data_IF_661261537004
#
_entry.id   IF_661261537004
#
_cell.length_a   1.000
_cell.length_b   1.000
_cell.length_c   1.000
_cell.angle_alpha   90.00
_cell.angle_beta   90.00
_cell.angle_gamma   90.00
#
_symmetry.space_group_name_H-M   'P 1'
#
loop_
_entity.id
_entity.type
_entity.pdbx_description
1 polymer ?
#
# COMPACT_ATOMS: atom_id res chain seq x y z
N UNK A 1 -42.78 0.77 19.37
CA UNK A 1 -42.45 2.01 20.23
C UNK A 1 -41.05 2.28 20.18
N UNK A 2 -40.96 3.55 19.52
CA UNK A 2 -39.40 4.65 19.70
C UNK A 2 -38.40 4.09 18.81
N UNK A 3 -38.32 4.91 17.86
CA UNK A 3 -36.69 5.01 16.86
C UNK A 3 -35.99 6.31 17.99
N UNK A 4 -34.66 5.83 17.74
CA UNK A 4 -33.58 7.50 17.90
C UNK A 4 -32.59 7.41 16.80
N UNK A 5 -33.12 8.06 15.84
CA UNK A 5 -32.66 9.51 15.75
C UNK A 5 -30.90 10.12 15.66
N UNK A 6 -30.37 10.39 14.64
CA UNK A 6 -29.30 10.69 14.15
C UNK A 6 -28.30 11.68 15.14
N UNK A 7 -27.05 11.32 14.40
CA UNK A 7 -25.76 12.39 15.27
C UNK A 7 -24.55 12.54 14.21
N UNK A 8 -25.04 13.86 13.71
CA UNK A 8 -23.84 14.01 12.63
C UNK A 8 -23.43 15.17 13.34
N UNK A 9 -21.57 14.91 13.39
CA UNK A 9 -20.50 16.41 14.08
C UNK A 9 -19.55 16.31 12.80
N UNK A 10 -19.52 17.16 11.81
CA UNK A 10 -18.31 17.69 10.87
C UNK A 10 -17.66 18.74 12.26
N UNK A 11 -16.43 18.46 11.64
CA UNK A 11 -15.55 19.30 11.91
C UNK A 11 -14.43 19.23 10.98
N UNK A 12 -14.58 20.04 10.14
CA UNK A 12 -13.36 21.09 9.26
C UNK A 12 -12.89 21.85 9.95
N UNK A 13 -11.18 22.23 10.27
CA UNK A 13 -10.54 23.26 10.45
C UNK A 13 -9.34 23.37 9.45
N UNK A 14 -9.11 24.13 8.85
CA UNK A 14 -7.75 24.58 7.76
C UNK A 14 -6.91 25.24 8.74
N UNK A 15 -5.51 25.59 8.14
CA UNK A 15 -4.82 25.76 9.07
C UNK A 15 -3.73 26.47 7.77
N UNK A 16 -3.59 27.39 7.51
CA UNK A 16 -2.30 28.16 6.54
C UNK A 16 -1.94 29.23 7.21
N UNK A 17 -0.95 29.31 7.32
CA UNK A 17 0.04 29.51 7.46
C UNK A 17 1.29 30.53 7.20
N UNK A 18 1.43 31.52 6.48
CA UNK A 18 2.97 32.25 6.00
C UNK A 18 3.51 32.91 7.01
N UNK A 19 5.02 32.85 6.80
CA UNK A 19 5.95 33.59 7.26
C UNK A 19 7.19 33.93 6.49
N UNK A 20 7.42 35.03 6.56
CA UNK A 20 8.16 35.90 5.40
C UNK A 20 9.85 35.63 5.74
N UNK A 21 10.31 36.20 4.64
CA UNK A 21 12.20 36.89 5.18
C UNK A 21 13.03 35.79 4.90
N UNK A 22 13.81 36.21 3.26
CA UNK A 22 14.56 37.04 2.64
C UNK A 22 15.72 37.00 3.64
N UNK A 23 16.92 36.32 3.00
CA UNK A 23 18.21 36.10 3.50
C UNK A 23 19.12 36.37 2.20
N UNK A 24 19.69 37.10 1.46
CA UNK A 24 20.55 37.27 0.19
C UNK A 24 22.40 36.66 0.91
N UNK A 25 22.82 36.03 0.08
CA UNK A 25 24.15 35.06 0.26
C UNK A 25 24.45 35.68 -1.04
N UNK A 26 25.89 36.46 -1.44
CA UNK A 26 26.71 36.33 -2.71
C UNK A 26 27.71 36.11 -2.02
N UNK A 27 28.29 34.86 -3.20
CA UNK A 27 29.59 33.67 -3.14
C UNK A 27 29.53 33.16 -4.35
N UNK A 28 30.61 34.14 -5.04
CA UNK A 28 31.61 33.51 -5.88
C UNK A 28 32.39 32.39 -5.74
N UNK A 29 32.25 31.21 -5.75
CA UNK A 29 33.56 30.00 -5.96
C UNK A 29 33.59 29.93 -7.20
N UNK A 30 34.36 29.28 -8.17
CA UNK A 30 34.67 28.79 -9.22
C UNK A 30 35.11 27.85 -9.02
N UNK A 31 34.78 26.29 -8.86
CA UNK A 31 35.55 25.23 -8.86
C UNK A 31 35.29 24.62 -10.32
N UNK A 32 36.40 24.63 -11.20
CA UNK A 32 36.65 23.48 -12.18
C UNK A 32 36.37 22.08 -11.39
N UNK A 33 35.16 21.46 -12.02
CA UNK A 33 35.13 19.97 -11.41
C UNK A 33 34.84 19.47 -12.74
N UNK A 34 35.24 18.37 -13.13
CA UNK A 34 34.95 17.52 -14.67
C UNK A 34 33.69 17.17 -14.77
N UNK A 35 32.66 17.50 -15.71
CA UNK A 35 31.64 17.24 -15.83
C UNK A 35 31.54 15.46 -16.07
N UNK A 36 31.22 14.68 -15.32
CA UNK A 36 31.37 12.84 -15.24
C UNK A 36 29.45 13.66 -14.82
N UNK A 37 29.17 13.29 -16.30
CA UNK A 37 27.23 13.73 -16.07
C UNK A 37 27.10 12.14 -15.27
N UNK A 38 26.88 11.73 -14.61
CA UNK A 38 26.16 10.93 -13.15
C UNK A 38 24.71 10.28 -14.79
N UNK A 39 24.97 8.53 -14.86
CA UNK A 39 23.99 8.06 -15.66
C UNK A 39 22.84 8.40 -15.04
N UNK A 40 21.82 8.67 -15.70
CA UNK A 40 20.48 9.08 -15.10
C UNK A 40 19.67 8.07 -14.75
N UNK A 41 18.96 8.70 -13.71
CA UNK A 41 18.03 7.99 -12.46
C UNK A 41 17.35 6.84 -13.37
N UNK A 42 17.22 5.65 -13.25
CA UNK A 42 16.45 4.48 -13.86
C UNK A 42 14.81 5.65 -13.67
N UNK A 43 14.05 5.45 -15.13
CA UNK A 43 12.76 6.24 -15.63
C UNK A 43 12.15 5.37 -14.38
N UNK A 44 11.39 6.18 -13.48
CA UNK A 44 10.63 5.55 -12.31
C UNK A 44 9.15 5.03 -13.17
N UNK A 45 8.92 3.98 -13.75
CA UNK A 45 7.83 3.08 -14.42
C UNK A 45 6.86 2.59 -13.66
N UNK A 46 5.87 3.79 -13.52
CA UNK A 46 4.78 3.29 -12.56
C UNK A 46 4.29 1.61 -12.96
N UNK A 47 4.29 1.43 -11.62
CA UNK A 47 3.87 -0.08 -11.83
C UNK A 47 2.06 -0.25 -12.47
N UNK A 48 2.33 -1.78 -13.03
CA UNK A 48 0.90 -1.91 -14.06
C UNK A 48 0.02 -1.54 -12.98
N UNK A 49 -1.03 -1.15 -14.02
CA UNK A 49 -2.29 -1.19 -13.10
C UNK A 49 -2.78 -2.94 -12.40
N UNK A 50 -3.23 -2.91 -11.57
CA UNK A 50 -3.50 -3.80 -10.49
C UNK A 50 -4.70 -4.50 -11.69
N UNK A 51 -4.41 -5.96 -11.99
CA UNK A 51 -4.75 -6.95 -12.59
C UNK A 51 -6.48 -7.26 -12.16
N UNK A 52 -7.27 -7.27 -12.97
CA UNK A 52 -8.92 -7.66 -12.60
C UNK A 52 -9.44 -8.89 -13.27
N UNK A 53 -10.23 -8.90 -13.07
CA UNK A 53 -11.05 -10.51 -13.36
C UNK A 53 -12.43 -11.37 -12.80
N UNK A 54 -12.81 -12.31 -13.38
CA UNK A 54 -13.94 -12.95 -12.70
C UNK A 54 -13.17 -14.25 -11.71
N UNK A 55 -14.17 -14.39 -10.41
CA UNK A 55 -13.25 -15.52 -10.07
C UNK A 55 -13.98 -16.55 -10.76
N UNK A 56 -13.11 -18.05 -10.80
CA UNK A 56 -13.76 -19.39 -10.94
C UNK A 56 -14.26 -20.38 -9.93
N UNK A 57 -14.25 -20.11 -9.24
CA UNK A 57 -15.51 -20.65 -7.99
C UNK A 57 -16.20 -19.58 -7.23
N UNK A 58 -16.75 -20.02 -6.63
CA UNK A 58 -17.59 -18.90 -5.32
C UNK A 58 -17.79 -19.33 -4.13
N UNK A 59 -17.59 -19.73 -3.35
CA UNK A 59 -17.96 -20.07 -1.86
C UNK A 59 -18.90 -19.18 -1.15
N UNK A 60 -18.39 -18.58 -1.07
CA UNK A 60 -19.54 -17.44 -0.20
C UNK A 60 -19.35 -17.70 1.20
N UNK A 61 -18.46 -18.34 2.07
CA UNK A 61 -18.47 -18.71 2.84
C UNK A 61 -17.70 -17.81 4.12
N UNK A 62 -17.00 -16.77 3.84
CA UNK A 62 -16.10 -16.32 4.39
C UNK A 62 -15.55 -16.93 5.57
N UNK A 63 -14.70 -18.28 5.37
CA UNK A 63 -14.06 -18.88 6.05
C UNK A 63 -14.47 -19.44 7.55
N UNK A 64 -16.41 -19.25 7.59
CA UNK A 64 -17.04 -20.31 8.17
C UNK A 64 -17.59 -21.57 8.37
N UNK A 65 -17.39 -22.03 7.16
CA UNK A 65 -17.87 -23.13 6.94
C UNK A 65 -16.37 -24.00 6.31
N UNK A 66 -15.38 -24.01 5.12
CA UNK A 66 -14.76 -24.33 4.70
C UNK A 66 -13.23 -23.72 5.49
N UNK A 67 -12.13 -23.82 5.70
CA UNK A 67 -10.85 -23.29 6.62
C UNK A 67 -10.66 -22.16 5.87
N UNK A 68 -11.10 -20.64 6.58
CA UNK A 68 -10.30 -19.66 6.20
C UNK A 68 -9.09 -19.71 4.91
N UNK A 69 -8.27 -19.37 3.84
CA UNK A 69 -7.48 -18.93 3.23
C UNK A 69 -6.56 -17.76 3.22
N UNK A 70 -7.03 -16.64 3.08
CA UNK A 70 -6.72 -15.17 3.28
C UNK A 70 -7.41 -14.27 2.69
N UNK A 71 -7.46 -13.19 2.83
CA UNK A 71 -8.27 -11.75 2.85
C UNK A 71 -7.93 -11.20 1.13
N UNK A 72 -8.86 -10.78 0.76
CA UNK A 72 -8.91 -9.76 -0.47
C UNK A 72 -7.71 -8.90 -0.24
N UNK A 73 -6.73 -8.37 -0.67
CA UNK A 73 -5.85 -7.14 0.07
C UNK A 73 -6.42 -5.69 -0.55
N UNK A 74 -7.81 -5.78 -1.30
CA UNK A 74 -8.07 -4.52 -1.70
C UNK A 74 -9.68 -4.19 -1.24
N UNK A 75 -10.35 -5.50 -0.80
CA UNK A 75 -11.59 -5.13 -0.25
C UNK A 75 -11.87 -5.86 1.24
N UNK A 76 -11.10 -6.84 1.75
CA UNK A 76 -11.07 -7.53 3.27
C UNK A 76 -11.74 -8.59 2.87
N UNK A 77 -12.71 -8.75 2.07
CA UNK A 77 -13.33 -10.23 1.83
C UNK A 77 -12.23 -11.32 2.28
N UNK A 78 -12.84 -12.02 3.42
CA UNK A 78 -12.04 -13.73 3.27
C UNK A 78 -12.44 -15.05 2.38
N UNK A 79 -11.66 -15.16 1.80
CA UNK A 79 -11.65 -16.17 0.86
C UNK A 79 -11.47 -17.48 1.74
N UNK A 80 -12.24 -18.68 1.17
CA UNK A 80 -11.82 -19.78 2.09
C UNK A 80 -10.74 -20.66 0.80
N UNK A 81 -10.05 -21.97 1.62
CA UNK A 81 -10.02 -22.72 0.55
C UNK A 81 -10.32 -23.75 -0.83
N UNK A 82 -11.67 -23.53 -0.75
CA UNK A 82 -12.89 -23.78 -2.17
C UNK A 82 -12.69 -23.18 -3.05
N UNK A 83 -12.81 -21.85 -2.71
CA UNK A 83 -12.16 -20.03 -3.48
C UNK A 83 -10.73 -20.29 -4.00
N UNK A 84 -9.76 -20.61 -2.97
CA UNK A 84 -8.80 -20.88 -3.65
C UNK A 84 -8.30 -19.63 -3.74
N UNK A 85 -6.92 -19.41 -4.02
CA UNK A 85 -6.29 -17.99 -5.07
C UNK A 85 -6.71 -17.57 -6.29
N UNK A 86 -6.69 -16.67 -6.68
CA UNK A 86 -7.47 -16.16 -8.22
C UNK A 86 -8.26 -14.80 -8.00
N UNK A 87 -9.30 -14.56 -8.73
CA UNK A 87 -9.84 -13.35 -8.65
C UNK A 87 -10.57 -13.06 -7.83
N UNK A 88 -11.03 -12.19 -6.88
CA UNK A 88 -12.23 -11.52 -5.55
C UNK A 88 -13.08 -12.05 -6.23
N UNK A 89 -13.99 -12.38 -5.80
CA UNK A 89 -15.84 -13.00 -6.18
C UNK A 89 -16.65 -11.52 -5.98
N UNK A 90 -15.81 -10.37 -4.99
CA UNK A 90 -16.96 -9.46 -4.97
C UNK A 90 -15.79 -8.02 -5.53
N UNK A 91 -14.86 -7.78 -5.39
CA UNK A 91 -14.31 -6.43 -6.01
C UNK A 91 -13.55 -7.07 -7.21
N UNK A 92 -13.08 -8.35 -7.66
CA UNK A 92 -12.57 -8.88 -9.00
C UNK A 92 -10.88 -8.85 -8.90
N UNK A 93 -10.61 -8.00 -7.72
CA UNK A 93 -8.80 -8.02 -8.06
C UNK A 93 -8.39 -9.29 -7.53
N UNK A 94 -7.05 -9.75 -8.30
CA UNK A 94 -6.12 -11.01 -8.16
C UNK A 94 -6.13 -11.24 -6.45
N UNK A 95 -6.05 -12.40 -6.29
CA UNK A 95 -5.60 -12.52 -4.74
C UNK A 95 -4.47 -13.38 -4.95
N UNK A 96 -3.04 -13.25 -4.72
CA UNK A 96 -1.85 -13.93 -4.75
C UNK A 96 -1.69 -14.55 -3.68
N UNK A 97 -1.01 -15.76 -4.34
CA UNK A 97 -0.33 -16.59 -3.14
C UNK A 97 1.32 -15.81 -2.87
N UNK A 98 1.27 -14.93 -1.99
CA UNK A 98 2.97 -13.96 -1.88
C UNK A 98 3.71 -15.39 -0.99
N UNK A 99 4.67 -15.46 -1.54
CA UNK A 99 5.69 -16.32 -0.99
C UNK A 99 5.84 -15.54 0.07
N UNK A 100 6.06 -16.51 1.37
CA UNK A 100 6.58 -16.29 2.80
C UNK A 100 7.75 -15.20 2.88
N UNK A 101 8.19 -14.30 2.22
CA UNK A 101 9.50 -13.70 2.63
C UNK A 101 9.79 -13.50 4.54
N UNK A 102 10.33 -14.78 4.75
CA UNK A 102 10.73 -14.44 6.01
C UNK A 102 11.52 -13.71 5.91
N UNK A 103 11.68 -12.29 6.55
CA UNK A 103 12.65 -10.91 6.25
C UNK A 103 13.48 -11.96 7.40
N UNK A 104 14.55 -12.74 6.82
CA UNK A 104 16.10 -12.82 7.85
C UNK A 104 16.36 -11.67 7.95
N UNK A 105 16.83 -10.59 8.82
CA UNK A 105 17.63 -9.87 9.46
C UNK A 105 18.93 -10.69 9.91
N UNK A 106 19.83 -11.17 8.55
CA UNK A 106 21.36 -11.03 9.08
C UNK A 106 21.42 -10.19 10.30
N UNK A 107 21.33 -9.60 10.85
CA UNK A 107 21.47 -9.09 12.03
C UNK A 107 20.96 -8.68 13.47
N UNK A 108 20.06 -9.79 13.20
CA UNK A 108 19.37 -10.41 14.54
C UNK A 108 20.14 -11.23 15.24
N UNK A 109 20.83 -12.51 14.21
CA UNK A 109 21.63 -13.79 15.17
C UNK A 109 22.42 -13.37 15.97
N UNK A 110 22.87 -12.16 16.03
CA UNK A 110 24.18 -11.55 17.21
C UNK A 110 23.71 -11.57 17.88
N UNK A 111 22.25 -10.68 18.71
CA UNK A 111 22.01 -10.60 19.39
C UNK A 111 21.28 -11.60 20.50
N UNK A 112 21.34 -12.38 20.33
CA UNK A 112 20.92 -13.55 20.82
C UNK A 112 22.53 -14.36 21.57
N UNK A 113 23.58 -13.97 21.85
CA UNK A 113 24.30 -14.81 22.37
C UNK A 113 25.55 -13.86 23.66
#
# INVERSE_FOLDING_TARGET
GRQPKNGASVIKKKGAEKVTKQTKNNGNNKVAAASVSDPPPPKSEKPPPPQRGKAKIVCGCFGTRCKPLTNCLHCGRIACEKEGYGYCPFCGYLIEKLPVQMGRNKNLDKALL
#
